data_IF_923876079267
#
_entry.id   IF_923876079267
#
_cell.length_a   1.000
_cell.length_b   1.000
_cell.length_c   1.000
_cell.angle_alpha   90.00
_cell.angle_beta   90.00
_cell.angle_gamma   90.00
#
_symmetry.space_group_name_H-M   'P 1'
#
loop_
_entity.id
_entity.type
_entity.pdbx_description
1 polymer ?
#
# COMPACT_ATOMS: atom_id res chain seq x y z
N UNK A 1 34.80 -3.76 -15.24
CA UNK A 1 34.52 -4.43 -14.45
C UNK A 1 33.10 -4.57 -14.78
N UNK A 2 32.83 -6.20 -14.31
CA UNK A 2 32.08 -6.94 -14.98
C UNK A 2 30.73 -6.93 -13.90
N UNK A 3 29.45 -6.51 -14.11
CA UNK A 3 28.67 -5.93 -13.07
C UNK A 3 27.82 -7.39 -12.82
N UNK A 4 27.51 -7.64 -11.13
CA UNK A 4 27.21 -8.77 -10.87
C UNK A 4 25.81 -9.17 -11.14
N UNK A 5 25.06 -7.92 -11.72
CA UNK A 5 23.85 -8.99 -12.43
C UNK A 5 23.56 -7.43 -13.53
N UNK A 6 22.23 -8.23 -14.73
CA UNK A 6 22.47 -7.28 -15.43
C UNK A 6 21.20 -5.75 -15.12
N UNK A 7 21.12 -4.97 -16.07
CA UNK A 7 20.06 -4.18 -15.71
C UNK A 7 18.44 -4.62 -16.08
N UNK A 8 18.54 -5.69 -17.09
CA UNK A 8 17.18 -6.25 -17.07
C UNK A 8 16.69 -7.23 -15.97
N UNK A 9 17.57 -7.92 -15.36
CA UNK A 9 17.35 -8.68 -13.60
C UNK A 9 17.02 -7.28 -12.72
N UNK A 10 17.35 -6.56 -12.94
CA UNK A 10 17.51 -5.40 -11.84
C UNK A 10 15.63 -4.64 -11.55
N UNK A 11 15.30 -4.42 -13.28
CA UNK A 11 14.05 -4.40 -13.59
C UNK A 11 12.96 -5.15 -13.39
N UNK A 12 13.46 -6.79 -13.19
CA UNK A 12 12.33 -7.57 -13.63
C UNK A 12 11.83 -7.19 -11.75
N UNK A 13 13.07 -7.24 -11.00
CA UNK A 13 13.00 -7.31 -9.35
C UNK A 13 12.18 -6.41 -9.02
N UNK A 14 12.04 -4.80 -9.95
CA UNK A 14 11.84 -3.19 -9.16
C UNK A 14 10.57 -3.28 -10.04
N UNK A 15 9.89 -3.93 -11.50
CA UNK A 15 8.60 -4.02 -11.28
C UNK A 15 7.87 -5.15 -10.63
N UNK A 16 8.64 -5.88 -10.29
CA UNK A 16 7.69 -6.75 -9.28
C UNK A 16 7.64 -5.55 -7.29
N UNK A 17 7.88 -4.67 -7.34
CA UNK A 17 7.63 -3.48 -6.56
C UNK A 17 8.58 -3.80 -5.50
N UNK A 18 9.50 -4.42 -5.59
CA UNK A 18 10.52 -4.29 -4.24
C UNK A 18 11.47 -3.38 -4.29
N UNK A 19 11.54 -2.94 -2.73
CA UNK A 19 12.70 -1.77 -2.27
C UNK A 19 13.96 -2.46 -2.53
N UNK A 20 14.90 -1.04 -2.88
CA UNK A 20 16.28 -1.20 -3.18
C UNK A 20 16.90 -2.45 -1.96
N UNK A 21 16.45 -2.64 -0.79
CA UNK A 21 17.30 -3.32 0.16
C UNK A 21 16.72 -4.79 -0.53
N UNK A 22 15.06 -4.70 -0.54
CA UNK A 22 14.96 -6.54 -1.17
C UNK A 22 15.50 -6.82 -2.50
N UNK A 23 15.94 -5.86 -3.31
CA UNK A 23 16.54 -6.36 -4.50
C UNK A 23 17.95 -6.78 -4.23
N UNK A 24 18.48 -5.57 -3.18
CA UNK A 24 19.88 -6.20 -3.20
C UNK A 24 20.48 -7.07 -2.47
N UNK A 25 19.37 -7.54 -0.97
CA UNK A 25 19.41 -9.01 -0.68
C UNK A 25 19.02 -10.15 -1.88
N UNK A 26 18.38 -10.10 -2.81
CA UNK A 26 18.31 -11.11 -3.94
C UNK A 26 19.35 -11.20 -4.73
N UNK A 27 19.95 -9.84 -5.33
CA UNK A 27 20.81 -9.66 -5.99
C UNK A 27 22.28 -10.54 -5.32
N UNK A 28 22.55 -10.00 -3.92
CA UNK A 28 23.45 -10.47 -2.90
C UNK A 28 24.61 -9.10 -3.47
N UNK A 29 24.31 -7.85 -3.21
CA UNK A 29 25.31 -6.57 -3.54
C UNK A 29 24.59 -5.94 -2.72
N UNK A 30 24.77 -4.48 -2.55
CA UNK A 30 25.18 -3.84 -1.56
C UNK A 30 23.42 -3.06 -1.79
N UNK A 31 22.96 -2.29 -1.05
CA UNK A 31 21.67 -1.19 -1.27
C UNK A 31 21.71 0.28 -1.90
N UNK A 32 23.52 0.64 -1.64
CA UNK A 32 23.57 1.38 -3.06
C UNK A 32 24.19 1.34 -3.86
N UNK A 33 24.51 0.35 -4.65
CA UNK A 33 25.21 -0.15 -6.04
C UNK A 33 23.70 -0.22 -6.56
N UNK A 34 22.43 -0.98 -5.87
CA UNK A 34 20.72 -0.75 -6.50
C UNK A 34 20.58 0.83 -7.13
N UNK A 35 20.59 1.77 -5.14
CA UNK A 35 20.33 2.91 -5.89
C UNK A 35 20.92 3.48 -6.80
N UNK A 36 22.50 3.49 -7.37
CA UNK A 36 23.35 4.08 -8.19
C UNK A 36 22.60 3.56 -9.55
N UNK A 37 22.25 1.83 -9.53
CA UNK A 37 21.67 1.47 -10.75
C UNK A 37 20.48 2.21 -11.08
N UNK A 38 19.58 2.17 -10.62
CA UNK A 38 18.25 2.65 -10.54
C UNK A 38 18.14 3.91 -11.09
N UNK A 39 19.10 4.98 -10.54
CA UNK A 39 19.45 6.25 -10.55
C UNK A 39 19.68 6.58 -12.32
N UNK A 40 21.06 5.52 -12.96
CA UNK A 40 21.25 5.79 -14.26
C UNK A 40 20.53 5.29 -14.43
N UNK A 41 19.00 4.74 -14.55
CA UNK A 41 17.90 4.33 -15.03
C UNK A 41 16.91 5.21 -14.98
N UNK A 42 17.02 6.48 -14.82
CA UNK A 42 15.93 7.18 -14.12
C UNK A 42 14.69 7.34 -13.27
N UNK A 43 14.89 5.86 -12.39
CA UNK A 43 14.36 5.28 -11.66
C UNK A 43 14.32 5.46 -10.28
N UNK A 44 13.14 5.95 -9.70
CA UNK A 44 13.38 6.05 -8.31
C UNK A 44 13.18 4.48 -7.00
N UNK A 45 13.71 4.93 -5.81
CA UNK A 45 13.55 3.71 -5.21
C UNK A 45 11.30 3.32 -4.41
N UNK A 46 11.67 2.61 -4.81
CA UNK A 46 9.90 1.27 -4.20
C UNK A 46 10.07 1.66 -2.89
N UNK A 47 10.50 2.31 -2.09
CA UNK A 47 10.48 2.98 -0.65
C UNK A 47 9.04 3.34 -0.48
N UNK A 48 8.34 4.27 -1.23
CA UNK A 48 7.29 5.13 -1.03
C UNK A 48 6.31 4.54 -3.12
N UNK A 49 6.63 3.28 -2.94
CA UNK A 49 5.37 3.01 -4.26
C UNK A 49 4.57 2.39 -3.04
N UNK A 50 3.54 3.22 -2.70
CA UNK A 50 2.71 2.28 -2.52
C UNK A 50 2.47 1.48 -3.61
N UNK A 51 2.18 -0.26 -2.76
CA UNK A 51 1.65 -0.78 -4.39
C UNK A 51 0.56 -0.24 -4.92
N UNK A 52 0.95 -0.47 -6.46
CA UNK A 52 -0.02 0.47 -7.38
C UNK A 52 -1.29 -0.17 -6.87
N UNK A 53 -1.67 1.01 -6.06
CA UNK A 53 -3.29 0.45 -5.57
C UNK A 53 -3.72 1.20 -6.71
N UNK A 54 -4.93 -0.26 -7.02
CA UNK A 54 -6.04 -0.01 -7.85
C UNK A 54 -7.20 1.46 -7.26
N UNK A 55 -7.06 2.81 -7.56
CA UNK A 55 -7.79 3.40 -6.99
C UNK A 55 -9.44 3.24 -7.59
N UNK A 56 -10.19 2.30 -8.21
CA UNK A 56 -11.24 1.84 -8.61
C UNK A 56 -11.30 0.73 -7.97
N UNK A 57 -10.71 0.00 -7.27
CA UNK A 57 -10.84 -0.84 -6.60
C UNK A 57 -11.02 -0.71 -5.39
N UNK A 58 -10.23 0.43 -4.75
CA UNK A 58 -10.37 1.72 -3.40
C UNK A 58 -11.74 1.91 -3.06
N UNK A 59 -12.39 2.54 -4.28
CA UNK A 59 -13.35 3.47 -4.59
C UNK A 59 -14.57 2.22 -4.54
N UNK A 60 -14.77 1.14 -5.28
CA UNK A 60 -15.69 -0.01 -5.02
C UNK A 60 -16.08 -0.73 -3.82
N UNK A 61 -14.68 -1.67 -3.44
CA UNK A 61 -14.62 -1.39 -1.76
C UNK A 61 -15.43 -0.33 -0.85
N UNK A 62 -14.72 0.61 -0.52
CA UNK A 62 -15.35 1.79 -0.17
C UNK A 62 -16.74 2.24 0.36
N UNK A 63 -17.52 1.76 -1.41
CA UNK A 63 -18.72 1.75 -1.82
C UNK A 63 -19.68 0.70 -0.99
N UNK A 64 -18.69 -0.61 -1.08
CA UNK A 64 -19.69 -1.64 -0.12
C UNK A 64 -19.63 -1.47 1.04
N UNK A 65 -18.84 -0.44 1.90
CA UNK A 65 -18.71 0.02 2.76
C UNK A 65 -17.59 -0.50 3.83
N UNK A 66 -17.12 -1.00 3.02
CA UNK A 66 -15.41 -1.50 3.86
C UNK A 66 -15.03 -0.58 5.05
N UNK A 67 -14.39 -0.32 6.05
CA UNK A 67 -12.97 0.29 6.59
C UNK A 67 -11.43 0.46 5.78
N UNK A 68 -10.92 1.60 6.49
CA UNK A 68 -9.68 1.22 5.32
C UNK A 68 -8.93 0.26 5.94
N UNK A 69 -8.90 -0.59 7.38
CA UNK A 69 -8.43 -1.92 7.52
C UNK A 69 -8.68 -2.76 6.65
N UNK A 70 -10.27 -3.07 6.81
CA UNK A 70 -10.84 -4.06 5.52
C UNK A 70 -10.49 -3.66 4.14
N UNK A 71 -10.38 -2.92 3.87
CA UNK A 71 -9.71 -2.58 2.16
C UNK A 71 -8.26 -2.72 2.02
N UNK A 72 -7.33 -2.49 2.98
CA UNK A 72 -5.89 -2.80 3.28
C UNK A 72 -6.34 -4.45 3.60
N UNK A 73 -6.26 -5.64 4.51
CA UNK A 73 -6.22 -6.76 4.47
C UNK A 73 -6.48 -7.43 3.36
N UNK A 74 -7.88 -6.82 2.73
CA UNK A 74 -7.94 -7.13 1.27
C UNK A 74 -7.44 -7.19 -0.16
N UNK A 75 -6.73 -6.46 -0.15
CA UNK A 75 -5.66 -5.41 -1.20
C UNK A 75 -4.08 -5.66 -0.80
N UNK A 76 -4.24 -6.56 0.36
CA UNK A 76 -2.87 -6.69 0.74
C UNK A 76 -1.83 -5.83 0.68
N UNK A 77 -2.17 -4.30 1.50
CA UNK A 77 -1.41 -3.74 1.39
C UNK A 77 -1.58 -2.56 2.95
N UNK A 78 -0.47 -1.71 3.24
CA UNK A 78 -0.39 -1.08 4.13
C UNK A 78 -1.89 -0.21 4.54
N UNK A 79 -2.65 -0.01 5.95
CA UNK A 79 -3.65 0.65 6.17
C UNK A 79 -3.37 2.56 6.14
N UNK A 80 -1.55 2.64 5.95
CA UNK A 80 -1.56 3.78 5.66
C UNK A 80 -1.70 4.43 4.18
N UNK A 81 -1.18 3.66 3.27
CA UNK A 81 -1.03 3.61 1.71
C UNK A 81 -3.03 3.84 1.48
N UNK A 82 -3.68 3.25 2.42
CA UNK A 82 -5.01 2.82 1.74
C UNK A 82 -5.41 4.35 2.71
N UNK A 83 -5.38 5.30 3.75
CA UNK A 83 -5.53 5.96 4.26
C UNK A 83 -5.07 7.66 3.81
N UNK A 84 -3.60 7.37 2.69
CA UNK A 84 -3.13 8.31 2.22
C UNK A 84 -4.22 8.35 0.86
N UNK A 85 -4.46 7.49 0.20
CA UNK A 85 -5.11 7.65 -1.47
C UNK A 85 -6.94 7.74 -0.82
N UNK A 86 -7.55 7.23 0.18
CA UNK A 86 -8.85 7.82 0.91
C UNK A 86 -8.68 9.84 1.20
N UNK A 87 -7.73 10.20 1.67
CA UNK A 87 -7.30 11.57 1.49
C UNK A 87 -7.74 12.43 -0.09
N UNK A 88 -6.11 11.62 -0.67
CA UNK A 88 -6.41 12.42 -2.06
C UNK A 88 -7.66 12.44 -2.82
N UNK A 89 -8.90 11.27 -2.38
CA UNK A 89 -9.92 11.09 -2.96
C UNK A 89 -11.54 11.36 -2.01
N UNK A 90 -10.98 12.42 -1.26
CA UNK A 90 -11.59 13.29 -0.35
C UNK A 90 -12.57 12.40 0.20
N UNK A 91 -12.53 11.38 0.80
CA UNK A 91 -13.44 9.98 0.95
C UNK A 91 -13.13 10.16 3.08
N UNK A 92 -14.36 9.65 3.86
CA UNK A 92 -14.15 9.52 4.97
C UNK A 92 -14.14 7.87 5.13
N UNK A 93 -13.43 7.77 6.16
CA UNK A 93 -13.53 5.87 6.69
C UNK A 93 -14.57 5.67 6.63
N UNK A 94 -15.26 4.61 6.69
CA UNK A 94 -16.90 3.84 7.20
C UNK A 94 -16.59 3.73 8.29
N UNK A 95 -15.44 3.19 9.04
CA UNK A 95 -15.07 3.40 10.53
C UNK A 95 -16.06 4.15 10.84
N UNK A 96 -16.19 5.70 11.11
CA UNK A 96 -17.18 6.37 11.59
C UNK A 96 -18.50 6.29 11.63
N UNK A 97 -19.02 5.75 10.28
CA UNK A 97 -20.65 5.42 10.25
C UNK A 97 -20.50 4.47 10.64
N UNK A 98 -20.07 3.27 11.06
CA UNK A 98 -20.09 1.59 11.93
C UNK A 98 -20.21 2.31 13.17
N UNK A 99 -18.99 3.04 13.98
CA UNK A 99 -19.61 3.09 15.00
C UNK A 99 -20.16 4.19 15.52
N UNK A 100 -20.65 5.00 14.59
CA UNK A 100 -22.27 5.43 14.85
C UNK A 100 -23.41 4.61 15.41
N UNK A 101 -23.50 3.74 14.31
CA UNK A 101 -24.39 2.68 13.94
C UNK A 101 -24.36 2.10 15.33
N UNK A 102 -22.97 1.27 15.96
CA UNK A 102 -22.84 0.55 16.88
C UNK A 102 -23.48 1.54 18.41
N UNK A 103 -22.87 2.38 18.55
CA UNK A 103 -23.35 3.44 19.30
C UNK A 103 -24.67 3.41 19.77
N UNK A 104 -25.52 3.67 18.45
CA UNK A 104 -26.83 3.75 18.52
C UNK A 104 -27.95 2.29 18.95
N UNK A 105 -27.21 1.13 18.57
CA UNK A 105 -27.79 0.39 19.01
C UNK A 105 -27.64 -0.34 19.88
N UNK A 106 -26.47 0.15 20.93
CA UNK A 106 -26.12 -0.07 22.44
C UNK A 106 -27.09 0.29 23.39
N UNK A 107 -27.62 1.61 22.88
CA UNK A 107 -28.94 3.14 23.35
C UNK A 107 -30.07 1.91 23.48
N UNK A 108 -30.07 1.47 22.52
CA UNK A 108 -31.77 0.91 22.30
C UNK A 108 -31.71 -0.02 23.19
N UNK A 109 -31.11 -1.15 23.34
CA UNK A 109 -30.90 -2.27 24.10
C UNK A 109 -30.69 -2.07 25.80
N UNK A 110 -30.08 -1.22 26.05
CA UNK A 110 -30.06 -0.42 27.78
C UNK A 110 -30.96 -0.09 28.33
N UNK A 111 -32.49 0.55 27.10
CA UNK A 111 -33.25 1.09 27.86
C UNK A 111 -34.58 0.64 28.15
N UNK A 112 -34.60 -0.92 28.23
CA UNK A 112 -35.50 -2.13 27.97
C UNK A 112 -35.43 -3.32 29.43
N UNK A 113 -34.67 -2.37 30.66
CA UNK A 113 -34.38 -3.26 32.23
C UNK A 113 -34.92 -2.61 33.14
#
# INVERSE_FOLDING_TARGET
MSSKFSDDELLELYCQGLTNRQIADRLQVTQPAVHYRLGRLGLRNNCRRNLFVDLQQVKILHGMGLTNIGIALLLKVSVQAISQHMKEMELRDNYYRLKKMVRQNKKVVGKNG
#
